data_IF_991385781430
#
_entry.id   IF_991385781430
#
_cell.length_a   1.000
_cell.length_b   1.000
_cell.length_c   1.000
_cell.angle_alpha   90.00
_cell.angle_beta   90.00
_cell.angle_gamma   90.00
#
_symmetry.space_group_name_H-M   'P 1'
#
loop_
_entity.id
_entity.type
_entity.pdbx_description
1 polymer ?
#
# COMPACT_ATOMS: atom_id res chain seq x y z
N UNK A 1 -11.75 5.04 5.56
CA UNK A 1 -12.28 4.29 4.82
C UNK A 1 -13.63 3.61 4.59
N UNK A 2 -13.86 2.27 5.36
CA UNK A 2 -14.60 1.86 5.46
C UNK A 2 -16.09 2.11 5.66
N UNK A 3 -15.79 3.21 6.64
CA UNK A 3 -17.57 4.14 7.11
C UNK A 3 -17.64 4.70 6.23
N UNK A 4 -17.22 5.45 5.31
CA UNK A 4 -17.20 6.53 4.99
C UNK A 4 -17.48 6.09 3.37
N UNK A 5 -17.09 4.88 3.23
CA UNK A 5 -17.64 3.82 2.01
C UNK A 5 -18.99 3.05 1.81
N UNK A 6 -19.03 2.99 3.42
CA UNK A 6 -20.58 2.48 3.51
C UNK A 6 -21.59 3.72 3.76
N UNK A 7 -21.58 5.02 4.36
CA UNK A 7 -22.22 6.04 3.85
C UNK A 7 -22.67 6.36 2.31
N UNK A 8 -21.55 6.39 1.56
CA UNK A 8 -21.66 6.49 -0.09
C UNK A 8 -22.46 5.34 -0.42
N UNK A 9 -22.32 4.09 -0.11
CA UNK A 9 -23.02 3.00 -0.63
C UNK A 9 -24.71 3.36 -0.16
N UNK A 10 -24.66 3.78 1.12
CA UNK A 10 -26.33 4.06 1.51
C UNK A 10 -26.92 5.09 1.36
N UNK A 11 -26.36 6.03 0.83
CA UNK A 11 -26.61 7.31 -0.39
C UNK A 11 -27.39 6.36 -1.57
N UNK A 12 -26.61 5.89 -2.37
CA UNK A 12 -27.06 5.08 -3.17
C UNK A 12 -28.36 4.02 -3.30
N UNK A 13 -28.35 3.90 -2.22
CA UNK A 13 -29.36 2.28 -1.66
C UNK A 13 -30.27 3.31 -1.69
N UNK A 14 -30.22 4.37 -0.98
CA UNK A 14 -31.68 5.01 -0.47
C UNK A 14 -32.28 6.09 -1.87
N UNK A 15 -31.42 5.77 -2.99
CA UNK A 15 -31.61 6.81 -4.00
C UNK A 15 -31.77 8.75 -3.06
N UNK A 16 -31.49 9.02 -2.76
CA UNK A 16 -31.03 10.21 -2.26
C UNK A 16 -29.84 10.80 -2.90
N UNK A 17 -30.27 12.33 -3.54
CA UNK A 17 -29.23 12.73 -3.85
C UNK A 17 -27.83 12.56 -3.25
N UNK A 18 -26.92 12.41 -4.02
CA UNK A 18 -25.19 12.19 -3.26
C UNK A 18 -24.69 13.44 -2.97
N UNK A 19 -24.16 13.51 -1.95
CA UNK A 19 -23.39 14.34 -0.91
C UNK A 19 -22.49 14.69 -1.40
N UNK A 20 -22.06 16.60 -1.68
CA UNK A 20 -21.15 17.07 -2.34
C UNK A 20 -19.92 16.24 -2.26
N UNK A 21 -19.59 16.06 -0.60
CA UNK A 21 -18.17 15.62 -0.32
C UNK A 21 -17.71 14.39 -1.04
N UNK A 22 -18.86 13.55 -1.64
CA UNK A 22 -18.10 12.15 -2.21
C UNK A 22 -18.07 12.67 -3.96
N UNK A 23 -18.23 13.70 -4.18
CA UNK A 23 -17.84 14.29 -5.68
C UNK A 23 -16.42 15.20 -5.82
N UNK A 24 -15.61 15.38 -4.36
CA UNK A 24 -14.73 16.18 -4.51
C UNK A 24 -13.81 15.84 -4.55
N UNK A 25 -12.60 16.19 -5.19
CA UNK A 25 -11.08 15.46 -5.65
C UNK A 25 -10.23 14.81 -4.46
N UNK A 26 -10.33 15.42 -3.28
CA UNK A 26 -10.20 14.55 -1.93
C UNK A 26 -10.53 13.65 -1.89
N UNK A 27 -12.02 13.77 -1.84
CA UNK A 27 -12.85 12.27 -1.91
C UNK A 27 -11.91 10.99 -3.16
N UNK A 28 -11.97 11.48 -3.95
CA UNK A 28 -11.50 10.43 -5.18
C UNK A 28 -10.05 9.94 -4.85
N UNK A 29 -9.40 10.91 -4.15
CA UNK A 29 -7.85 10.57 -3.99
C UNK A 29 -8.25 9.70 -2.45
N UNK A 30 -9.22 9.15 -2.12
CA UNK A 30 -9.18 7.34 -1.00
C UNK A 30 -9.27 6.56 -1.98
N UNK A 31 -9.17 6.67 -2.91
CA UNK A 31 -9.20 5.53 -3.89
C UNK A 31 -7.82 5.07 -4.97
N UNK A 32 -7.27 6.02 -4.91
CA UNK A 32 -6.02 6.16 -5.81
C UNK A 32 -4.97 5.55 -4.13
N UNK A 33 -3.96 4.49 -4.60
CA UNK A 33 -3.53 4.04 -3.76
C UNK A 33 -2.09 3.05 -4.50
N UNK A 34 -0.96 4.62 -4.64
CA UNK A 34 0.04 4.66 -5.66
C UNK A 34 1.42 3.20 -4.66
N UNK A 35 0.75 3.30 -3.55
CA UNK A 35 1.76 1.88 -2.62
C UNK A 35 0.83 1.44 -1.85
N UNK A 36 0.04 0.28 -2.17
CA UNK A 36 -0.40 -0.72 -1.38
C UNK A 36 0.24 -1.63 -0.42
N UNK A 37 0.14 -1.88 0.59
CA UNK A 37 0.88 -2.48 1.90
C UNK A 37 0.11 -3.70 2.39
N UNK A 38 0.31 -4.32 2.89
CA UNK A 38 0.27 -5.62 4.05
C UNK A 38 1.18 -6.42 4.54
N UNK A 39 1.15 -6.83 6.13
CA UNK A 39 2.05 -7.53 6.33
C UNK A 39 1.20 -8.99 6.53
N UNK A 40 2.38 -9.97 6.32
CA UNK A 40 1.70 -11.56 5.56
C UNK A 40 2.33 -12.11 6.84
N UNK A 41 2.31 -11.84 7.89
CA UNK A 41 3.56 -12.60 8.73
C UNK A 41 2.20 -14.19 9.22
N UNK A 42 2.81 -14.64 9.07
CA UNK A 42 2.43 -16.24 9.60
C UNK A 42 3.46 -17.42 9.69
N UNK A 43 3.27 -18.14 10.57
CA UNK A 43 4.67 -19.39 10.98
C UNK A 43 4.45 -20.16 9.79
N UNK A 44 3.47 -20.39 9.00
CA UNK A 44 3.37 -20.86 7.84
C UNK A 44 3.92 -20.53 6.02
N UNK A 45 4.20 -19.41 6.29
CA UNK A 45 3.99 -18.42 5.17
C UNK A 45 5.62 -18.19 5.36
N UNK A 46 7.04 -17.79 4.52
CA UNK A 46 8.17 -17.58 4.71
C UNK A 46 8.23 -16.58 3.39
N UNK A 47 7.10 -16.53 2.46
CA UNK A 47 7.27 -15.34 1.59
C UNK A 47 5.45 -15.13 1.02
N UNK A 48 5.20 -13.95 0.49
CA UNK A 48 3.52 -13.46 -0.48
C UNK A 48 4.20 -12.31 -0.67
N UNK A 49 3.34 -11.99 -1.54
CA UNK A 49 3.34 -10.40 -2.30
C UNK A 49 1.68 -10.74 -3.06
N UNK A 50 1.54 -9.57 -3.35
CA UNK A 50 0.16 -9.18 -4.19
C UNK A 50 0.45 -8.00 -5.27
N UNK A 51 0.04 -8.53 -6.56
CA UNK A 51 0.22 -6.50 -7.15
C UNK A 51 -0.29 -5.16 -7.12
N UNK A 52 -0.33 -4.21 -7.50
CA UNK A 52 -0.32 -3.24 -7.35
C UNK A 52 -2.09 -3.16 -7.69
N UNK A 53 -2.29 -1.89 -7.12
CA UNK A 53 -3.82 -1.64 -6.45
C UNK A 53 -4.36 -0.24 -8.01
N UNK A 54 -3.35 -0.03 -8.23
CA UNK A 54 -3.61 1.24 -9.22
C UNK A 54 -2.64 0.74 -10.83
N UNK A 55 -2.72 1.12 -11.78
CA UNK A 55 -1.79 0.74 -12.65
C UNK A 55 -0.65 1.34 -12.80
N UNK A 56 -0.58 3.10 -12.14
CA UNK A 56 1.02 3.29 -11.89
C UNK A 56 1.45 3.14 -10.30
N UNK A 57 1.24 2.33 -9.93
CA UNK A 57 1.19 1.91 -8.61
C UNK A 57 2.44 0.34 -8.31
N UNK A 58 2.69 0.46 -6.61
CA UNK A 58 3.36 -0.35 -6.17
C UNK A 58 2.54 -1.49 -5.25
N UNK A 59 2.71 -2.91 -5.46
CA UNK A 59 2.51 -3.38 -3.93
C UNK A 59 3.46 -4.23 -3.30
N UNK A 60 3.25 -3.81 -1.94
CA UNK A 60 4.26 -4.32 -1.18
C UNK A 60 3.93 -5.28 -0.14
N UNK A 61 4.42 -6.76 0.37
CA UNK A 61 4.17 -7.40 1.01
C UNK A 61 5.35 -7.84 1.83
N UNK A 62 4.97 -7.47 3.25
CA UNK A 62 6.36 -7.91 4.12
C UNK A 62 6.14 -8.97 5.13
N UNK A 63 7.21 -9.45 5.82
CA UNK A 63 7.33 -10.30 6.54
C UNK A 63 8.06 -10.11 7.76
N UNK A 64 7.79 -9.75 9.08
CA UNK A 64 9.03 -9.53 10.19
C UNK A 64 9.13 -10.47 11.05
N UNK A 65 10.27 -10.68 11.11
CA UNK A 65 10.97 -11.78 12.03
C UNK A 65 11.42 -10.95 13.08
N UNK A 66 12.26 -11.89 13.85
CA UNK A 66 13.01 -11.49 14.89
C UNK A 66 14.51 -11.09 14.46
N UNK A 67 14.72 -11.80 13.25
CA UNK A 67 16.39 -11.54 13.23
C UNK A 67 16.55 -11.32 11.48
N UNK A 68 15.45 -10.92 10.82
CA UNK A 68 15.08 -10.54 9.41
C UNK A 68 13.76 -9.90 8.81
N UNK A 69 13.66 -9.50 8.07
CA UNK A 69 12.54 -8.80 7.23
C UNK A 69 12.30 -9.20 6.05
N UNK A 70 11.58 -9.95 4.77
CA UNK A 70 11.37 -10.49 4.32
C UNK A 70 10.49 -9.06 3.41
N UNK A 71 10.74 -8.87 2.50
CA UNK A 71 9.96 -7.43 1.56
C UNK A 71 10.02 -8.00 0.28
N UNK A 72 8.44 -8.14 -0.51
CA UNK A 72 8.32 -7.98 -1.59
C UNK A 72 7.79 -7.39 -2.33
N UNK A 73 7.75 -6.85 -3.71
CA UNK A 73 7.75 -5.79 -3.97
C UNK A 73 7.49 -6.03 -5.52
N UNK A 74 5.77 -5.40 -5.78
CA UNK A 74 5.60 -5.37 -7.29
C UNK A 74 4.82 -4.40 -8.05
N UNK A 75 5.46 -4.21 -9.42
CA UNK A 75 4.87 -2.90 -10.01
C UNK A 75 4.79 -3.65 -11.48
N UNK A 76 3.95 -2.49 -12.07
CA UNK A 76 3.45 -3.07 -13.50
C UNK A 76 4.61 -2.32 -14.84
N UNK A 77 5.49 -3.36 -14.90
CA UNK A 77 6.73 -2.66 -15.70
C UNK A 77 6.13 -1.98 -17.02
N UNK A 78 5.18 -2.62 -17.59
CA UNK A 78 4.78 -1.51 -18.79
C UNK A 78 3.75 0.12 -18.04
N UNK A 79 3.43 -0.08 -17.07
CA UNK A 79 3.30 1.65 -16.65
C UNK A 79 4.41 2.23 -16.21
N UNK A 80 5.35 1.85 -16.64
CA UNK A 80 7.09 2.53 -15.96
C UNK A 80 7.13 2.08 -14.42
N UNK A 81 6.68 1.31 -14.01
CA UNK A 81 7.27 0.44 -12.57
C UNK A 81 8.47 -0.03 -12.46
N UNK A 82 10.01 0.80 -12.17
CA UNK A 82 11.09 0.14 -11.29
C UNK A 82 11.22 -0.15 -10.28
N UNK A 83 10.56 -1.49 -10.49
CA UNK A 83 10.59 -2.45 -8.79
C UNK A 83 12.27 -2.62 -8.46
N UNK A 84 13.30 -2.28 -9.08
CA UNK A 84 14.33 -2.82 -8.65
C UNK A 84 14.90 -1.74 -8.36
N UNK A 85 14.88 -0.67 -8.82
CA UNK A 85 15.26 0.72 -7.85
C UNK A 85 14.28 0.83 -6.75
N UNK A 86 13.23 0.56 -6.77
CA UNK A 86 12.13 1.08 -5.43
C UNK A 86 12.51 -0.04 -4.29
N UNK A 87 12.92 -1.77 -4.65
CA UNK A 87 13.68 -2.51 -3.57
C UNK A 87 14.93 -1.89 -2.97
N UNK A 88 15.60 -0.95 -3.91
CA UNK A 88 17.53 -0.40 -3.29
C UNK A 88 17.11 0.04 -2.58
N UNK A 89 15.98 1.26 -2.98
CA UNK A 89 15.69 2.04 -1.71
C UNK A 89 14.96 1.99 -0.67
N UNK A 90 14.60 1.14 -0.67
CA UNK A 90 13.55 0.54 0.42
C UNK A 90 14.62 -0.33 1.74
N UNK A 91 15.60 -0.91 1.01
CA UNK A 91 16.82 -1.30 1.96
C UNK A 91 17.77 -0.36 2.02
N UNK A 92 18.01 0.76 1.41
CA UNK A 92 18.75 2.43 2.16
C UNK A 92 18.30 3.12 3.16
N UNK A 93 16.85 2.79 2.90
CA UNK A 93 15.80 3.62 3.94
C UNK A 93 15.70 3.05 5.22
N UNK A 94 15.80 1.05 5.58
CA UNK A 94 15.90 0.53 6.85
C UNK A 94 17.31 1.04 7.17
N UNK A 95 18.24 0.95 6.08
CA UNK A 95 19.39 0.83 6.69
C UNK A 95 19.99 2.30 7.25
N UNK A 96 19.89 3.46 6.90
CA UNK A 96 19.80 4.20 7.20
C UNK A 96 19.02 5.26 8.73
N UNK A 97 17.55 4.53 8.99
CA UNK A 97 16.62 3.92 10.07
C UNK A 97 17.92 3.32 11.01
N UNK A 98 17.93 2.11 10.62
CA UNK A 98 19.38 1.43 11.57
C UNK A 98 20.50 2.44 12.27
N UNK A 99 21.29 2.77 11.41
CA UNK A 99 22.14 3.60 11.47
C UNK A 99 21.63 4.75 12.28
N UNK A 100 20.68 5.52 12.14
CA UNK A 100 20.16 6.59 13.08
C UNK A 100 19.84 6.15 14.33
N UNK A 101 19.52 5.04 14.87
CA UNK A 101 18.73 4.12 16.23
C UNK A 101 20.12 3.89 16.48
N UNK A 102 21.47 3.04 15.78
CA UNK A 102 22.60 2.43 15.93
C UNK A 102 23.54 3.60 16.80
N UNK A 103 23.28 4.87 16.43
CA UNK A 103 24.03 6.01 16.57
C UNK A 103 23.64 6.81 17.86
N UNK A 104 22.59 6.28 18.91
CA UNK A 104 22.28 7.02 20.22
C UNK A 104 22.88 6.11 21.21
#
# INVERSE_FOLDING_TARGET
DRHIFGLRIQHGAQQVPMHEVFETEAFAGLYDFPISTSTLNSDNISTGGFGPVTENGFGIGYIIRKDWIAVTISGYKDQGADVEKFSELVLEAFLIMKDAIDSR
#
